data_IF_083051558908
#
_entry.id   IF_083051558908
#
_cell.length_a   1.000
_cell.length_b   1.000
_cell.length_c   1.000
_cell.angle_alpha   90.00
_cell.angle_beta   90.00
_cell.angle_gamma   90.00
#
_symmetry.space_group_name_H-M   'P 1'
#
loop_
_entity.id
_entity.type
_entity.pdbx_description
1 polymer ?
#
# COMPACT_ATOMS: atom_id res chain seq x y z
N UNK A 1 10.39 1.18 -15.09
CA UNK A 1 9.59 1.94 -13.46
C UNK A 1 8.29 2.40 -14.41
N UNK A 2 7.08 1.34 -14.83
CA UNK A 2 5.87 1.83 -15.45
C UNK A 2 4.92 2.47 -14.28
N UNK A 3 5.41 3.96 -14.91
CA UNK A 3 4.60 5.03 -14.51
C UNK A 3 2.84 4.38 -14.96
N UNK A 4 1.58 3.95 -14.14
CA UNK A 4 0.38 3.79 -15.06
C UNK A 4 -0.04 5.57 -14.84
N UNK A 5 -0.27 5.92 -16.05
CA UNK A 5 -0.52 7.61 -16.46
C UNK A 5 -2.23 6.77 -16.34
N UNK A 6 -3.19 7.71 -15.40
CA UNK A 6 -4.30 7.57 -15.16
C UNK A 6 -5.03 8.34 -16.92
N UNK A 7 -4.86 8.30 -17.63
CA UNK A 7 -6.03 8.60 -18.84
C UNK A 7 -6.19 7.55 -19.67
N UNK A 8 -7.79 7.43 -19.76
CA UNK A 8 -8.61 6.64 -20.71
C UNK A 8 -8.72 5.57 -19.85
N UNK A 9 -9.80 5.39 -19.01
CA UNK A 9 -10.79 4.24 -18.85
C UNK A 9 -12.30 5.33 -18.49
N UNK A 10 -13.36 4.36 -18.95
CA UNK A 10 -14.23 5.18 -19.08
C UNK A 10 -15.15 4.05 -18.44
N UNK A 11 -16.04 5.32 -17.39
CA UNK A 11 -16.80 5.06 -16.56
C UNK A 11 -17.76 3.05 -16.65
N UNK A 12 -17.30 2.84 -15.46
CA UNK A 12 -17.80 1.34 -14.99
C UNK A 12 -17.38 1.15 -13.49
N UNK A 13 -18.59 0.91 -12.89
CA UNK A 13 -18.31 0.68 -11.08
C UNK A 13 -17.10 0.34 -10.43
N UNK A 14 -17.31 0.25 -8.92
CA UNK A 14 -15.94 -0.07 -8.28
C UNK A 14 -15.29 -1.46 -8.50
N UNK A 15 -15.99 -2.02 -9.08
CA UNK A 15 -15.59 -3.27 -9.67
C UNK A 15 -15.10 -3.58 -10.76
N UNK A 16 -15.11 -2.94 -12.02
CA UNK A 16 -14.34 -3.00 -13.14
C UNK A 16 -12.96 -1.84 -12.51
N UNK A 17 -12.73 -0.48 -11.90
CA UNK A 17 -11.74 -0.29 -11.45
C UNK A 17 -10.52 -1.29 -10.50
N UNK A 18 -11.35 -2.48 -9.79
CA UNK A 18 -10.43 -3.43 -9.35
C UNK A 18 -9.87 -4.68 -10.12
N UNK A 19 -10.69 -4.69 -11.48
CA UNK A 19 -10.03 -5.35 -12.78
C UNK A 19 -9.14 -4.95 -13.04
N UNK A 20 -9.05 -3.33 -13.60
CA UNK A 20 -8.25 -2.79 -14.16
C UNK A 20 -7.21 -2.71 -13.55
N UNK A 21 -6.89 -2.46 -12.11
CA UNK A 21 -5.91 -2.65 -11.01
C UNK A 21 -4.89 -3.75 -11.42
N UNK A 22 -5.99 -5.13 -11.28
CA UNK A 22 -4.98 -6.38 -11.32
C UNK A 22 -4.63 -6.76 -12.33
N UNK A 23 -5.34 -6.27 -13.81
CA UNK A 23 -4.34 -6.38 -15.30
C UNK A 23 -3.37 -5.44 -14.99
N UNK A 24 -3.19 -4.56 -14.49
CA UNK A 24 -1.70 -3.09 -14.64
C UNK A 24 -1.14 -3.95 -13.47
N UNK A 25 -1.85 -4.51 -12.24
CA UNK A 25 -0.48 -5.06 -11.39
C UNK A 25 0.40 -6.34 -11.89
N UNK A 26 -0.70 -7.34 -12.93
CA UNK A 26 -0.03 -8.41 -13.29
C UNK A 26 1.36 -8.25 -14.36
N UNK A 27 1.65 -6.95 -14.87
CA UNK A 27 2.96 -6.28 -15.32
C UNK A 27 3.69 -5.53 -15.00
N UNK A 28 3.60 -5.58 -13.41
CA UNK A 28 4.60 -4.77 -12.59
C UNK A 28 5.24 -5.84 -11.59
N UNK A 29 6.67 -5.29 -12.46
CA UNK A 29 8.29 -5.77 -11.20
C UNK A 29 7.80 -5.46 -9.82
N UNK A 30 7.16 -4.62 -9.42
CA UNK A 30 7.75 -3.47 -8.52
C UNK A 30 6.20 -2.90 -8.22
N UNK A 31 5.91 -2.81 -7.06
CA UNK A 31 4.47 -2.17 -6.58
C UNK A 31 4.82 -0.94 -5.23
N UNK A 32 3.76 0.04 -5.25
CA UNK A 32 4.46 1.09 -4.39
C UNK A 32 3.52 0.95 -3.92
N UNK A 33 3.32 0.82 -2.21
CA UNK A 33 2.08 0.92 -1.31
C UNK A 33 2.17 2.21 -0.67
N UNK A 34 1.38 3.31 -0.64
CA UNK A 34 1.10 4.25 0.04
C UNK A 34 0.70 4.04 1.51
N UNK A 35 1.10 4.57 2.70
CA UNK A 35 0.57 4.52 4.07
C UNK A 35 0.16 6.32 4.59
N UNK A 36 -0.54 6.18 4.86
CA UNK A 36 -1.21 7.93 5.54
C UNK A 36 -0.62 7.55 7.37
N UNK A 37 0.52 8.13 7.54
CA UNK A 37 1.04 8.54 8.94
C UNK A 37 -0.15 9.37 10.05
N UNK A 38 -1.54 9.89 9.10
CA UNK A 38 -2.62 10.36 10.37
C UNK A 38 -3.05 9.61 11.21
N UNK A 39 -3.20 9.78 12.21
CA UNK A 39 -3.87 9.06 13.90
C UNK A 39 -5.17 8.50 12.85
N UNK A 40 -5.93 7.66 13.32
CA UNK A 40 -6.95 7.09 12.43
C UNK A 40 -6.59 6.61 11.07
N UNK A 41 -6.28 7.05 9.81
CA UNK A 41 -6.25 6.81 8.45
C UNK A 41 -5.58 5.37 8.89
N UNK A 42 -4.48 5.48 9.68
CA UNK A 42 -3.05 4.69 9.65
C UNK A 42 -3.72 2.99 10.09
N UNK A 43 -5.19 3.44 11.59
CA UNK A 43 -5.16 2.30 12.45
C UNK A 43 -6.49 1.54 11.51
N UNK A 44 -7.16 2.69 10.48
CA UNK A 44 -8.11 1.91 9.97
C UNK A 44 -7.46 1.29 8.44
N UNK A 45 -6.59 1.51 7.49
CA UNK A 45 -5.61 0.92 6.96
C UNK A 45 -4.88 -0.46 7.52
N UNK A 46 -4.43 -0.66 8.37
CA UNK A 46 -4.10 -2.18 9.12
C UNK A 46 -5.18 -2.84 9.66
N UNK A 47 -6.54 -2.07 9.64
CA UNK A 47 -7.77 -3.10 10.17
C UNK A 47 -8.14 -4.06 9.01
N UNK A 48 -8.69 -5.23 9.81
CA UNK A 48 -8.74 -6.58 8.80
C UNK A 48 -9.86 -6.29 8.07
N UNK A 49 -10.44 -5.24 7.65
CA UNK A 49 -11.27 -5.02 6.50
C UNK A 49 -10.33 -3.50 5.76
N UNK A 50 -9.14 -3.05 6.44
CA UNK A 50 -8.26 -2.44 5.32
C UNK A 50 -8.13 -2.47 3.81
N UNK A 51 -7.88 -0.91 3.47
CA UNK A 51 -7.52 -1.52 2.16
C UNK A 51 -6.27 -1.49 2.07
N UNK A 52 -5.44 -0.79 2.55
CA UNK A 52 -4.16 -1.26 2.37
C UNK A 52 -3.74 -2.72 2.87
N UNK A 53 -4.11 -3.30 3.63
CA UNK A 53 -3.80 -4.76 3.58
C UNK A 53 -4.71 -5.70 2.13
N UNK A 54 -5.83 -5.65 1.94
CA UNK A 54 -6.49 -6.29 0.87
C UNK A 54 -5.37 -6.05 -0.31
N UNK A 55 -5.09 -4.52 -0.69
CA UNK A 55 -4.25 -4.42 -2.23
C UNK A 55 -2.69 -5.03 -1.74
N UNK A 56 -2.12 -5.26 -0.59
CA UNK A 56 -1.24 -5.78 -0.47
C UNK A 56 -1.09 -7.12 -0.85
N UNK A 57 -2.11 -7.66 -0.06
CA UNK A 57 -2.24 -9.33 -0.48
C UNK A 57 -2.61 -9.59 -2.14
N UNK A 58 -3.32 -8.86 -2.40
CA UNK A 58 -3.84 -9.00 -4.12
C UNK A 58 -2.47 -8.55 -4.62
N UNK A 59 -1.54 -7.37 -4.60
CA UNK A 59 -0.25 -7.74 -4.95
C UNK A 59 0.55 -8.95 -4.96
N UNK A 60 0.68 -9.41 -3.99
CA UNK A 60 1.47 -10.60 -3.51
C UNK A 60 1.27 -11.90 -4.41
N UNK A 61 -0.36 -11.82 -4.65
CA UNK A 61 -0.81 -13.22 -5.36
C UNK A 61 -0.53 -12.83 -6.92
N UNK A 62 -0.52 -11.66 -7.20
CA UNK A 62 -0.61 -11.30 -8.95
C UNK A 62 1.02 -11.64 -9.36
N UNK A 63 2.30 -11.96 -8.54
CA UNK A 63 3.50 -12.26 -8.64
C UNK A 63 4.30 -10.92 -8.30
N UNK A 64 3.56 -9.76 -7.80
CA UNK A 64 4.90 -8.77 -7.60
C UNK A 64 5.57 -9.29 -6.37
N UNK A 65 6.94 -9.05 -6.59
CA UNK A 65 8.12 -9.66 -5.97
C UNK A 65 8.87 -8.53 -4.99
N UNK A 66 8.90 -6.94 -5.40
CA UNK A 66 8.99 -5.97 -4.46
C UNK A 66 7.77 -4.72 -4.32
N UNK A 67 8.17 -4.88 -3.41
CA UNK A 67 7.08 -3.71 -2.63
C UNK A 67 7.49 -2.71 -1.90
N UNK A 68 7.57 -1.41 -2.47
CA UNK A 68 7.91 -0.12 -1.34
C UNK A 68 6.78 0.27 -1.03
N UNK A 69 7.23 0.64 0.36
CA UNK A 69 6.15 1.45 1.20
C UNK A 69 6.95 2.42 1.27
N UNK A 70 5.69 3.65 0.96
CA UNK A 70 6.00 5.48 1.25
C UNK A 70 4.91 5.53 2.25
N UNK A 71 5.58 6.13 3.08
CA UNK A 71 4.60 6.71 4.49
C UNK A 71 4.15 8.25 3.87
N UNK A 72 3.01 8.68 4.08
CA UNK A 72 2.85 9.77 3.37
C UNK A 72 1.91 10.51 4.44
N UNK A 73 1.68 11.99 4.51
CA UNK A 73 0.95 13.01 5.26
C UNK A 73 1.73 12.91 6.85
N UNK A 74 2.72 13.12 6.72
CA UNK A 74 3.93 12.82 7.87
C UNK A 74 4.05 14.49 8.78
N UNK A 75 3.10 15.52 8.03
CA UNK A 75 3.24 16.63 7.99
C UNK A 75 1.74 17.40 9.20
N UNK A 76 1.36 16.12 8.79
CA UNK A 76 -0.09 16.65 9.85
C UNK A 76 0.47 16.68 11.36
N UNK A 77 -0.35 17.75 12.14
CA UNK A 77 0.16 18.09 13.84
C UNK A 77 -0.35 17.19 14.38
N UNK A 78 -0.77 15.83 14.22
CA UNK A 78 -1.39 14.90 15.48
C UNK A 78 -0.12 13.97 15.01
N UNK A 79 0.74 13.40 14.26
CA UNK A 79 2.34 13.27 13.88
C UNK A 79 3.54 14.06 13.93
N UNK A 80 3.24 15.60 13.83
CA UNK A 80 4.12 16.34 14.42
C UNK A 80 5.97 15.92 13.96
N UNK A 81 5.88 15.03 12.86
CA UNK A 81 7.49 14.75 12.10
C UNK A 81 7.82 13.75 13.38
N UNK A 82 7.28 13.17 14.35
CA UNK A 82 7.80 12.59 14.99
C UNK A 82 8.51 10.96 14.55
N UNK A 83 9.88 11.12 14.67
CA UNK A 83 10.53 9.66 14.36
C UNK A 83 10.34 8.43 15.41
N UNK A 84 9.27 8.69 16.33
CA UNK A 84 8.92 7.67 17.11
C UNK A 84 7.56 6.59 16.35
N UNK A 85 6.71 8.03 15.72
CA UNK A 85 5.68 7.63 15.02
C UNK A 85 6.05 6.89 13.64
N UNK A 86 7.32 7.60 13.10
CA UNK A 86 7.03 6.82 11.87
C UNK A 86 8.08 5.17 12.51
N UNK A 87 8.45 5.16 13.32
CA UNK A 87 9.61 3.88 13.59
C UNK A 87 7.93 3.04 14.29
N UNK A 88 7.21 3.03 14.97
CA UNK A 88 6.20 2.56 14.74
C UNK A 88 5.28 2.04 14.00
N UNK A 89 4.81 2.89 12.59
CA UNK A 89 4.76 2.50 11.74
C UNK A 89 5.27 1.70 10.46
N UNK A 90 6.51 1.63 10.70
CA UNK A 90 7.72 0.91 10.00
C UNK A 90 7.72 -0.29 10.33
N UNK A 91 7.53 -0.71 12.00
CA UNK A 91 7.60 -1.89 12.34
C UNK A 91 6.09 -2.63 12.58
N UNK A 92 4.97 -2.00 12.53
CA UNK A 92 3.77 -3.02 11.95
C UNK A 92 3.51 -3.55 10.87
N UNK A 93 4.39 -2.34 9.47
CA UNK A 93 4.29 -2.47 8.33
C UNK A 93 5.02 -3.99 7.92
N UNK A 94 6.36 -3.89 8.79
CA UNK A 94 7.88 -4.84 8.77
C UNK A 94 6.87 -6.13 9.13
N UNK A 95 6.29 -6.24 10.14
CA UNK A 95 5.66 -7.55 10.56
C UNK A 95 4.48 -7.92 9.95
N UNK A 96 4.13 -7.12 9.35
CA UNK A 96 2.56 -7.14 8.16
C UNK A 96 3.15 -8.16 6.87
N UNK A 97 4.22 -7.20 6.38
CA UNK A 97 4.85 -7.81 5.36
C UNK A 97 5.21 -8.75 5.20
N UNK A 98 5.97 -8.98 6.16
CA UNK A 98 6.95 -10.65 6.76
C UNK A 98 5.38 -11.63 6.48
N UNK A 99 4.00 -11.24 7.00
CA UNK A 99 3.00 -11.98 7.14
C UNK A 99 2.67 -12.80 6.16
N UNK A 100 2.60 -11.59 5.10
CA UNK A 100 2.04 -11.94 3.68
C UNK A 100 2.89 -12.80 2.55
N UNK A 101 4.31 -12.75 2.84
CA UNK A 101 5.49 -13.43 2.49
C UNK A 101 6.79 -12.69 1.83
N UNK A 102 6.27 -11.48 2.05
CA UNK A 102 7.72 -10.59 1.58
C UNK A 102 8.47 -10.53 1.92
N UNK A 103 9.71 -10.45 1.84
CA UNK A 103 11.41 -10.72 2.71
C UNK A 103 11.71 -9.05 2.89
N UNK A 104 11.75 -8.62 4.17
CA UNK A 104 11.65 -6.91 4.44
C UNK A 104 13.34 -6.77 4.34
N UNK A 105 14.21 -7.61 4.33
CA UNK A 105 15.62 -7.17 4.18
C UNK A 105 16.41 -7.22 2.84
N UNK A 106 15.36 -6.94 1.64
CA UNK A 106 15.89 -7.44 0.71
C UNK A 106 15.39 -5.66 -0.61
#
# INVERSE_FOLDING_TARGET
>A
MSVVSPSALHCGSLRDFIKNMITGTSQADAALLVVAANQGEFEAGISKDGHTREHALIAYTLGVRQMIVLINKMDDKSVNLSDARYNEIVGEMRSYLKKIGYNPDK
#
